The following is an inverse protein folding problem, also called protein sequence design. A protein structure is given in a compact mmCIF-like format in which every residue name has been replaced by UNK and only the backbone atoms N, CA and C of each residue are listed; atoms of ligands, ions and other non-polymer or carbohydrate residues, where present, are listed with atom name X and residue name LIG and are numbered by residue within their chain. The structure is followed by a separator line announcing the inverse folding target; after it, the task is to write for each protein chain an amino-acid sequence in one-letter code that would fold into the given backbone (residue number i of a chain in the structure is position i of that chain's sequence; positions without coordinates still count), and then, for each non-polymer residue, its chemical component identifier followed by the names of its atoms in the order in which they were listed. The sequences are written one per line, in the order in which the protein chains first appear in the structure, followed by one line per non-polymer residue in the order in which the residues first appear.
data_IF_437155335231
#
_entry.id   IF_437155335231
#
_cell.length_a   1.000
_cell.length_b   1.000
_cell.length_c   1.000
_cell.angle_alpha   90.00
_cell.angle_beta   90.00
_cell.angle_gamma   90.00
#
_symmetry.space_group_name_H-M   'P 1'
#
loop_
_entity.id
_entity.type
_entity.pdbx_description
1 polymer ?
#
# COMPACT_ATOMS: atom_id res chain seq x y z
N UNK A 1 18.05 -10.25 39.81
CA UNK A 1 17.98 -8.97 39.06
C UNK A 1 18.35 -9.03 37.29
N UNK A 2 19.02 -10.21 37.02
CA UNK A 2 19.85 -10.02 35.36
C UNK A 2 19.71 -11.20 34.81
N UNK A 3 18.57 -12.47 35.29
CA UNK A 3 18.04 -13.29 34.86
C UNK A 3 16.48 -12.24 34.04
N UNK A 4 15.56 -11.48 34.94
CA UNK A 4 14.73 -10.59 34.61
C UNK A 4 14.92 -9.99 33.37
N UNK A 5 15.95 -9.51 33.67
CA UNK A 5 16.52 -8.94 32.13
C UNK A 5 16.94 -9.69 30.88
N UNK A 6 17.51 -10.63 31.13
CA UNK A 6 17.47 -11.98 29.77
C UNK A 6 16.32 -12.38 29.05
N UNK A 7 15.20 -12.59 30.55
CA UNK A 7 13.92 -13.02 29.49
C UNK A 7 13.25 -11.99 28.96
N UNK A 8 13.38 -10.59 29.62
CA UNK A 8 13.02 -9.49 28.92
C UNK A 8 13.45 -8.90 27.60
N UNK A 9 14.83 -9.20 27.55
CA UNK A 9 15.55 -8.89 26.30
C UNK A 9 15.51 -10.05 25.16
N UNK A 10 15.14 -11.17 25.93
CA UNK A 10 15.16 -12.90 24.97
C UNK A 10 15.97 -12.60 23.29
N UNK A 11 17.19 -12.46 23.47
CA UNK A 11 18.25 -12.81 22.37
C UNK A 11 18.61 -14.18 22.64
N UNK A 12 18.50 -15.42 21.36
CA UNK A 12 19.02 -16.47 21.46
C UNK A 12 21.06 -16.33 21.45
N UNK A 13 21.02 -17.03 21.92
CA UNK A 13 22.54 -18.02 22.48
C UNK A 13 23.83 -17.00 23.07
N UNK A 14 23.33 -16.27 23.16
CA UNK A 14 23.99 -14.61 24.94
C UNK A 14 23.53 -14.56 25.86
N UNK A 15 24.16 -14.01 26.98
CA UNK A 15 23.81 -13.81 28.04
C UNK A 15 24.19 -12.10 28.61
N UNK A 16 23.41 -12.11 29.32
CA UNK A 16 23.74 -10.68 29.83
C UNK A 16 24.75 -10.89 31.04
N UNK A 17 26.13 -10.02 30.94
CA UNK A 17 26.72 -10.04 31.91
C UNK A 17 26.65 -8.84 32.72
N UNK A 18 26.40 -7.47 31.99
CA UNK A 18 26.54 -6.39 32.88
C UNK A 18 25.25 -5.84 31.94
N UNK A 19 24.94 -4.44 33.28
CA UNK A 19 24.34 -3.41 32.98
C UNK A 19 24.87 -1.93 32.86
N UNK A 20 25.34 -1.02 32.33
CA UNK A 20 25.74 0.12 32.36
C UNK A 20 24.59 0.96 31.70
N UNK A 21 24.39 2.22 32.85
CA UNK A 21 23.20 2.72 32.70
C UNK A 21 23.79 4.35 32.31
N UNK A 22 23.63 5.36 31.78
CA UNK A 22 24.55 6.25 31.56
C UNK A 22 23.33 7.65 30.89
N UNK A 23 22.68 8.25 31.61
CA UNK A 23 21.75 9.47 31.59
C UNK A 23 20.66 8.42 30.74
N UNK A 24 20.09 8.72 29.60
CA UNK A 24 18.55 7.93 28.97
C UNK A 24 19.50 7.11 28.61
N UNK A 25 20.22 6.52 28.42
CA UNK A 25 21.42 5.03 27.62
C UNK A 25 21.34 4.45 28.20
N UNK A 26 21.18 3.09 28.57
CA UNK A 26 21.37 1.63 28.61
C UNK A 26 22.17 0.83 27.59
N UNK A 27 23.55 0.43 28.49
CA UNK A 27 24.33 -0.72 27.96
C UNK A 27 24.17 -1.67 28.05
N UNK A 28 23.60 -2.84 27.29
CA UNK A 28 24.06 -4.24 27.99
C UNK A 28 24.97 -4.91 26.99
N UNK A 29 26.03 -5.13 28.16
CA UNK A 29 26.99 -6.35 27.89
C UNK A 29 26.90 -7.38 27.80
N UNK A 30 27.09 -8.29 26.41
CA UNK A 30 26.27 -9.88 26.25
C UNK A 30 27.72 -10.45 26.61
N UNK A 31 27.62 -11.44 26.82
CA UNK A 31 28.54 -13.04 26.32
C UNK A 31 27.74 -13.93 25.64
N UNK A 32 28.52 -14.65 24.72
CA UNK A 32 27.89 -15.60 23.94
C UNK A 32 27.73 -16.85 24.81
N UNK A 33 26.79 -17.71 24.79
CA UNK A 33 26.52 -18.99 25.30
C UNK A 33 27.40 -20.06 24.83
N UNK A 34 27.32 -20.60 24.02
CA UNK A 34 27.86 -21.70 22.55
C UNK A 34 29.63 -20.93 22.60
N UNK A 35 30.31 -22.16 23.14
CA UNK A 35 32.21 -22.24 22.87
C UNK A 35 32.25 -22.85 21.27
N UNK A 36 31.58 -24.08 20.91
CA UNK A 36 31.64 -24.11 19.31
C UNK A 36 30.64 -23.38 18.71
N UNK A 37 31.04 -23.12 17.17
CA UNK A 37 29.80 -22.51 16.53
C UNK A 37 30.12 -23.07 14.82
N UNK A 38 29.10 -23.26 13.81
CA UNK A 38 29.00 -23.82 12.54
C UNK A 38 29.46 -22.92 11.82
N UNK A 39 30.31 -23.22 11.03
CA UNK A 39 31.63 -22.85 9.89
C UNK A 39 29.99 -22.55 8.70
N UNK A 40 30.30 -21.32 8.35
CA UNK A 40 28.98 -20.72 7.59
C UNK A 40 29.53 -21.55 5.87
N UNK A 41 30.81 -21.93 5.73
CA UNK A 41 31.35 -21.98 4.26
C UNK A 41 30.96 -23.93 3.78
N UNK A 42 31.76 -24.64 5.06
CA UNK A 42 31.11 -25.45 4.95
C UNK A 42 30.13 -26.93 6.04
N UNK A 43 29.28 -25.97 6.97
CA UNK A 43 28.71 -26.52 8.17
C UNK A 43 29.43 -27.34 9.05
N UNK A 44 30.34 -27.68 9.12
CA UNK A 44 31.53 -28.26 9.98
C UNK A 44 31.31 -27.73 11.60
N UNK A 45 31.40 -27.93 12.92
CA UNK A 45 31.80 -27.33 13.89
C UNK A 45 32.96 -27.14 14.24
N UNK A 46 33.34 -25.94 14.72
CA UNK A 46 34.88 -25.41 15.23
C UNK A 46 34.42 -24.80 16.72
N UNK A 47 35.80 -24.79 17.44
CA UNK A 47 35.74 -24.11 18.46
C UNK A 47 36.75 -23.29 18.30
N UNK A 48 37.25 -23.30 17.38
CA UNK A 48 39.14 -22.19 17.20
C UNK A 48 38.69 -20.98 17.15
N UNK A 49 38.55 -20.83 18.28
CA UNK A 49 38.51 -19.19 18.32
C UNK A 49 39.74 -18.32 17.59
N UNK A 50 39.82 -17.34 17.04
CA UNK A 50 40.72 -16.41 16.22
C UNK A 50 40.77 -15.10 16.75
N UNK A 51 39.45 -14.66 16.74
CA UNK A 51 39.83 -13.28 17.21
C UNK A 51 38.32 -12.86 18.06
N UNK A 52 38.15 -12.05 18.78
CA UNK A 52 36.82 -11.23 18.99
C UNK A 52 37.00 -9.79 19.05
N UNK A 53 36.12 -9.17 19.00
CA UNK A 53 35.80 -7.49 18.94
C UNK A 53 34.80 -7.06 19.53
N UNK A 54 34.06 -6.28 20.25
CA UNK A 54 33.03 -5.74 20.78
C UNK A 54 32.18 -4.95 19.39
N UNK A 55 31.28 -4.92 19.23
CA UNK A 55 30.03 -4.26 18.44
C UNK A 55 29.03 -3.68 19.18
N UNK A 56 28.91 -2.30 19.26
CA UNK A 56 28.02 -1.88 19.63
C UNK A 56 27.03 -1.71 18.91
N UNK A 57 25.45 -2.15 19.10
CA UNK A 57 24.40 -1.88 18.39
C UNK A 57 23.59 -1.73 18.72
N UNK A 58 22.39 -1.15 18.41
CA UNK A 58 20.74 -0.67 18.87
C UNK A 58 20.09 -1.60 18.84
N UNK A 59 19.18 -1.39 19.84
CA UNK A 59 18.18 -2.72 20.58
C UNK A 59 16.64 -1.52 20.32
N UNK A 60 15.69 -2.26 20.78
CA UNK A 60 14.61 -2.04 21.00
C UNK A 60 14.27 -1.28 22.36
N UNK A 61 14.18 -0.05 22.36
CA UNK A 61 14.14 0.95 23.88
C UNK A 61 13.30 0.29 24.85
N UNK A 62 13.97 0.68 26.04
CA UNK A 62 13.34 -0.07 27.32
C UNK A 62 13.27 0.45 28.27
N UNK A 63 11.66 0.78 28.45
CA UNK A 63 11.09 1.93 29.96
C UNK A 63 11.45 3.66 29.76
N UNK A 64 11.62 3.76 28.25
CA UNK A 64 11.82 5.19 27.49
C UNK A 64 13.08 5.44 27.38
N UNK A 65 13.94 4.66 27.72
CA UNK A 65 15.77 4.66 27.59
C UNK A 65 16.20 4.02 26.01
N UNK A 66 17.11 4.62 25.48
CA UNK A 66 17.71 4.15 24.65
C UNK A 66 18.82 2.83 24.62
N UNK A 67 18.78 1.38 23.84
CA UNK A 67 19.31 0.31 24.63
C UNK A 67 20.43 -0.04 23.39
N UNK A 68 21.39 0.02 24.08
CA UNK A 68 22.22 0.02 23.13
C UNK A 68 23.04 -2.03 23.67
N UNK A 69 23.37 -2.67 22.71
CA UNK A 69 23.84 -4.18 22.98
C UNK A 69 25.29 -4.20 22.79
N UNK A 70 26.79 -4.20 23.49
CA UNK A 70 27.87 -4.36 23.24
C UNK A 70 27.77 -6.04 23.15
N UNK A 71 27.88 -6.46 22.01
CA UNK A 71 28.14 -7.81 22.02
C UNK A 71 29.56 -8.12 21.35
N UNK A 72 30.29 -9.02 22.10
CA UNK A 72 31.28 -9.95 21.44
C UNK A 72 31.10 -10.45 19.99
N UNK A 73 31.64 -9.91 18.87
CA UNK A 73 32.20 -10.26 17.22
C UNK A 73 33.11 -11.85 17.29
N UNK A 74 33.11 -12.64 17.54
CA UNK A 74 33.79 -13.68 16.97
C UNK A 74 34.28 -13.96 16.06
N UNK A 75 35.38 -14.47 15.11
CA UNK A 75 36.06 -15.01 14.24
C UNK A 75 36.64 -16.21 14.07
N UNK A 76 36.44 -17.24 13.87
CA UNK A 76 36.73 -18.59 14.07
C UNK A 76 37.77 -18.95 12.85
N UNK A 77 38.50 -20.17 13.15
CA UNK A 77 39.01 -20.61 11.87
C UNK A 77 38.75 -22.24 11.75
N UNK A 78 38.24 -22.39 10.65
CA UNK A 78 37.95 -24.06 10.58
C UNK A 78 38.60 -24.93 9.61
N UNK A 79 38.89 -26.17 10.33
CA UNK A 79 39.75 -27.10 10.45
C UNK A 79 39.19 -27.49 9.00
N UNK A 80 38.19 -28.06 8.83
CA UNK A 80 37.60 -29.20 8.08
C UNK A 80 37.60 -28.13 6.79
N UNK A 81 37.45 -26.74 6.41
CA UNK A 81 37.43 -26.19 4.80
C UNK A 81 38.83 -24.95 4.71
N UNK A 82 39.75 -25.10 5.73
CA UNK A 82 40.77 -23.85 5.81
C UNK A 82 40.35 -23.02 5.81
N UNK A 83 39.24 -22.42 6.45
CA UNK A 83 39.04 -20.82 6.35
C UNK A 83 38.93 -20.73 7.65
N UNK A 84 38.85 -18.38 7.65
CA UNK A 84 37.98 -18.17 8.64
C UNK A 84 36.76 -17.43 8.33
N UNK A 85 36.45 -17.69 9.13
CA UNK A 85 34.46 -16.80 9.22
C UNK A 85 34.45 -15.69 10.84
N UNK A 86 33.18 -15.06 10.28
CA UNK A 86 32.97 -14.60 11.57
C UNK A 86 31.12 -15.51 11.98
N UNK A 87 31.25 -15.68 13.04
CA UNK A 87 29.62 -16.19 13.16
C UNK A 87 28.65 -15.01 12.89
N UNK A 88 27.58 -15.99 12.64
CA UNK A 88 26.40 -15.46 12.06
C UNK A 88 25.35 -15.11 13.78
N UNK A 89 25.01 -13.94 13.65
CA UNK A 89 24.52 -13.68 14.91
C UNK A 89 22.77 -13.51 14.77
N UNK A 90 22.05 -14.44 15.47
CA UNK A 90 20.56 -14.52 14.30
C UNK A 90 19.93 -13.37 14.84
N UNK A 91 19.86 -12.35 15.99
CA UNK A 91 19.43 -11.21 16.17
C UNK A 91 19.82 -9.77 15.15
N UNK A 92 20.76 -10.30 14.63
CA UNK A 92 21.21 -8.73 13.65
C UNK A 92 21.93 -9.70 12.31
N UNK A 93 21.95 -8.46 11.49
CA UNK A 93 22.44 -8.81 9.86
C UNK A 93 23.47 -8.46 9.73
N UNK A 94 24.12 -9.01 9.03
CA UNK A 94 25.90 -8.43 9.05
C UNK A 94 26.19 -7.32 8.35
N UNK A 95 27.36 -6.23 8.91
CA UNK A 95 27.61 -5.54 8.43
C UNK A 95 26.30 -3.93 9.62
N UNK A 96 25.22 -4.61 10.10
CA UNK A 96 24.35 -3.62 10.44
C UNK A 96 24.90 -3.09 12.22
N UNK A 97 24.35 -1.95 12.25
CA UNK A 97 24.24 -1.56 14.08
C UNK A 97 23.26 -1.58 14.35
N UNK A 98 22.19 -2.05 14.07
CA UNK A 98 20.71 -2.85 14.47
C UNK A 98 20.44 -4.08 14.68
N UNK A 99 19.63 -4.14 15.62
CA UNK A 99 19.23 -5.85 15.95
C UNK A 99 17.83 -5.84 15.00
N UNK A 100 17.50 -6.93 14.02
CA UNK A 100 16.42 -6.90 13.14
C UNK A 100 15.66 -6.93 14.04
N UNK A 101 14.60 -6.78 15.19
CA UNK A 101 13.75 -6.23 15.59
C UNK A 101 13.49 -4.72 15.88
N UNK A 102 14.69 -4.21 15.90
CA UNK A 102 15.02 -3.06 16.13
C UNK A 102 14.47 -2.35 14.23
N UNK A 103 15.02 -2.76 13.73
CA UNK A 103 15.11 -2.40 12.17
C UNK A 103 13.19 -2.19 11.96
N UNK A 104 12.68 -3.73 12.11
CA UNK A 104 11.29 -3.68 12.17
C UNK A 104 10.56 -3.11 13.07
N UNK A 105 10.94 -2.46 13.97
CA UNK A 105 10.22 -1.48 15.01
C UNK A 105 10.13 0.14 14.30
N UNK A 106 11.34 -0.07 13.63
CA UNK A 106 11.57 1.31 12.95
C UNK A 106 10.97 1.27 11.76
N UNK A 107 10.64 0.28 11.19
CA UNK A 107 9.47 0.52 9.88
C UNK A 107 8.19 0.27 10.19
N UNK A 108 7.99 -0.39 11.02
CA UNK A 108 6.55 -0.19 11.73
C UNK A 108 6.27 1.20 11.77
N UNK A 109 6.78 2.23 12.93
CA UNK A 109 6.61 3.80 13.27
C UNK A 109 6.58 4.39 11.82
N UNK A 110 7.69 4.27 10.88
CA UNK A 110 7.42 5.07 9.76
C UNK A 110 6.12 4.84 9.02
N UNK A 111 5.60 3.58 8.63
CA UNK A 111 4.51 3.45 7.87
C UNK A 111 3.08 4.06 8.83
N UNK A 112 3.32 4.44 10.07
CA UNK A 112 1.89 5.12 10.55
C UNK A 112 2.56 6.84 10.81
N UNK A 113 3.70 6.90 10.33
CA UNK A 113 4.10 8.32 10.83
C UNK A 113 5.31 8.87 9.52
N UNK A 114 6.07 9.41 10.01
CA UNK A 114 7.11 9.76 8.76
C UNK A 114 8.54 9.53 8.55
N UNK A 115 8.99 9.78 7.71
CA UNK A 115 10.57 9.35 7.93
C UNK A 115 11.41 9.93 8.84
N UNK A 116 10.79 11.66 8.27
CA UNK A 116 11.51 12.63 9.49
C UNK A 116 11.09 12.60 11.14
N UNK A 117 9.84 12.33 11.04
CA UNK A 117 9.46 12.53 12.50
C UNK A 117 10.06 11.08 13.36
N UNK A 118 10.22 10.31 12.63
CA UNK A 118 10.79 9.32 13.37
C UNK A 118 12.27 9.13 13.75
N UNK A 119 13.43 9.84 12.62
CA UNK A 119 14.56 10.40 12.82
C UNK A 119 14.25 11.19 13.96
N UNK A 120 13.78 12.09 14.35
CA UNK A 120 13.73 12.47 15.41
C UNK A 120 13.61 12.16 16.87
N UNK A 121 12.52 11.48 16.65
CA UNK A 121 11.83 10.54 18.07
C UNK A 121 13.34 9.76 18.37
N UNK A 122 13.92 9.05 17.25
CA UNK A 122 14.66 8.05 17.85
C UNK A 122 15.73 8.49 17.63
N UNK A 123 16.76 9.80 17.52
CA UNK A 123 17.66 10.24 17.10
C UNK A 123 18.75 10.60 16.48
N UNK A 124 18.10 9.71 15.21
CA UNK A 124 18.73 8.86 13.80
C UNK A 124 18.68 9.69 12.64
N UNK A 125 19.86 9.79 11.71
CA UNK A 125 19.19 11.15 10.83
C UNK A 125 18.47 10.24 9.88
N UNK A 126 18.00 11.03 8.83
CA UNK A 126 17.07 10.82 8.07
C UNK A 126 17.45 9.57 6.99
N UNK A 127 18.71 9.64 6.41
CA UNK A 127 19.15 8.31 5.95
C UNK A 127 19.82 7.51 6.68
N UNK A 128 19.94 7.62 7.93
CA UNK A 128 19.96 6.21 8.25
C UNK A 128 18.38 5.56 8.56
N UNK A 129 16.83 6.15 8.93
CA UNK A 129 15.77 5.55 9.37
C UNK A 129 15.54 5.30 7.82
N UNK A 130 15.59 6.11 6.76
CA UNK A 130 15.02 6.08 5.29
C UNK A 130 15.84 4.35 4.69
N UNK A 131 17.05 4.24 5.37
CA UNK A 131 17.97 3.05 5.10
C UNK A 131 17.42 1.92 5.43
N UNK A 132 16.76 2.14 6.91
CA UNK A 132 16.42 1.01 7.28
C UNK A 132 14.69 0.45 6.41
N UNK A 133 14.34 1.67 6.55
CA UNK A 133 12.80 1.59 6.04
C UNK A 133 12.67 0.74 4.53
N UNK A 134 13.60 1.36 3.36
CA UNK A 134 13.94 0.70 2.34
C UNK A 134 14.12 -0.54 2.27
N UNK A 135 15.10 -0.74 3.07
CA UNK A 135 15.75 -2.77 3.33
C UNK A 135 13.82 -3.48 4.00
N UNK A 136 13.63 -2.93 4.75
CA UNK A 136 12.39 -3.65 5.28
C UNK A 136 11.13 -3.70 4.49
N UNK A 137 11.09 -2.93 3.48
CA UNK A 137 10.19 -2.73 2.56
C UNK A 137 10.46 -4.11 1.14
N UNK A 138 12.18 -3.93 0.57
CA UNK A 138 12.62 -5.23 0.01
C UNK A 138 11.86 -6.69 0.40
N UNK A 139 12.17 -6.75 1.81
CA UNK A 139 12.04 -7.70 2.90
C UNK A 139 10.32 -8.44 2.55
N UNK A 140 10.19 -7.63 2.75
CA UNK A 140 8.46 -7.25 2.74
C UNK A 140 7.75 -7.39 1.53
N UNK A 141 8.18 -7.29 0.66
CA UNK A 141 7.48 -7.13 -1.15
C UNK A 141 6.13 -8.24 -0.57
N UNK A 142 4.98 -7.64 -1.20
CA UNK A 142 3.78 -8.19 -0.93
C UNK A 142 3.95 -9.68 -2.00
N UNK A 143 3.59 -10.62 -1.53
CA UNK A 143 3.44 -11.82 -2.51
C UNK A 143 2.13 -11.16 -3.62
N UNK A 144 2.21 -11.95 -4.66
CA UNK A 144 1.10 -12.17 -5.52
C UNK A 144 0.19 -13.18 -5.87
N UNK A 145 0.82 -14.27 -5.04
CA UNK A 145 -0.31 -15.44 -5.14
C UNK A 145 -1.43 -15.53 -4.82
N UNK A 146 -2.76 -15.49 -5.60
CA UNK A 146 -3.79 -16.03 -5.17
C UNK A 146 -4.42 -14.38 -5.45
N UNK A 147 -4.05 -13.52 -5.83
CA UNK A 147 -4.50 -12.61 -6.63
C UNK A 147 -5.68 -12.80 -7.63
N UNK A 148 -7.10 -12.60 -7.59
CA UNK A 148 -7.81 -12.52 -8.37
C UNK A 148 -8.39 -11.52 -9.13
N UNK A 149 -8.45 -10.33 -8.32
CA UNK A 149 -9.03 -9.08 -8.58
C UNK A 149 -8.08 -7.68 -8.34
N UNK A 150 -7.54 -7.18 -9.37
CA UNK A 150 -6.86 -6.55 -9.20
C UNK A 150 -7.22 -4.52 -9.68
N UNK A 151 -6.65 -3.98 -9.39
CA UNK A 151 -7.03 -2.31 -9.39
C UNK A 151 -5.83 -2.22 -9.58
N UNK A 152 -5.89 -1.24 -10.90
CA UNK A 152 -5.00 -0.19 -11.53
C UNK A 152 -5.44 1.39 -11.82
N UNK A 153 -4.40 2.35 -11.30
CA UNK A 153 -4.69 3.44 -11.38
C UNK A 153 -3.83 4.36 -10.91
N UNK A 154 -3.71 5.95 -11.81
CA UNK A 154 -2.61 6.41 -11.31
C UNK A 154 -2.88 7.80 -10.50
N UNK A 155 -1.42 8.04 -9.81
CA UNK A 155 -1.88 9.22 -8.63
C UNK A 155 -0.24 10.16 -8.82
N UNK A 156 -0.80 11.24 -9.19
CA UNK A 156 -0.12 12.22 -9.05
C UNK A 156 1.06 12.45 -7.94
N UNK A 157 2.08 12.65 -7.72
CA UNK A 157 3.50 12.59 -6.80
C UNK A 157 3.10 14.06 -6.21
N UNK A 158 3.25 14.94 -7.19
CA UNK A 158 2.83 16.32 -6.85
C UNK A 158 1.78 16.90 -7.14
N UNK A 159 1.21 18.23 -6.58
CA UNK A 159 0.31 19.10 -7.35
C UNK A 159 0.20 19.64 -8.48
N UNK A 160 -0.52 19.76 -9.44
CA UNK A 160 -0.56 20.25 -10.90
C UNK A 160 -0.62 18.88 -11.67
N UNK A 161 -0.71 17.62 -11.63
CA UNK A 161 -0.62 16.59 -12.77
C UNK A 161 0.76 16.51 -13.11
N UNK A 162 1.93 16.51 -12.55
CA UNK A 162 3.09 16.05 -12.66
C UNK A 162 3.76 15.05 -12.11
N UNK A 163 4.27 14.08 -12.41
CA UNK A 163 5.03 12.82 -12.20
C UNK A 163 4.18 11.95 -11.57
N UNK A 164 3.66 11.10 -12.64
CA UNK A 164 2.37 9.99 -11.98
C UNK A 164 2.99 9.16 -11.85
N UNK A 165 2.76 8.09 -10.84
CA UNK A 165 3.15 6.71 -10.70
C UNK A 165 1.48 5.75 -10.92
N UNK A 166 2.10 4.83 -11.53
CA UNK A 166 0.71 3.30 -11.61
C UNK A 166 0.98 2.86 -10.37
N UNK A 167 0.07 2.65 -9.31
CA UNK A 167 -0.52 1.98 -8.31
C UNK A 167 -1.48 0.63 -8.90
N UNK A 168 -0.98 -0.48 -8.27
CA UNK A 168 -1.58 -1.45 -8.08
C UNK A 168 -2.14 -2.49 -6.98
N UNK A 169 -3.03 -2.41 -6.84
CA UNK A 169 -3.95 -2.87 -5.82
C UNK A 169 -4.63 -4.50 -5.69
N UNK A 170 -4.92 -5.26 -4.80
CA UNK A 170 -5.68 -6.10 -4.55
C UNK A 170 -6.89 -5.64 -3.81
N UNK A 171 -8.23 -5.87 -5.04
CA UNK A 171 -9.16 -5.31 -4.50
C UNK A 171 -9.97 -5.72 -3.40
N UNK A 172 -9.75 -7.66 -3.46
CA UNK A 172 -10.30 -8.83 -2.54
C UNK A 172 -9.87 -8.05 -0.83
N UNK A 173 -8.42 -7.45 -0.90
CA UNK A 173 -8.00 -7.11 0.21
C UNK A 173 -8.01 -6.09 0.55
N UNK A 174 -8.20 -5.25 0.07
CA UNK A 174 -7.91 -3.63 0.00
C UNK A 174 -6.59 -2.85 0.45
N UNK A 175 -5.57 -3.84 -0.37
CA UNK A 175 -4.30 -3.64 -0.04
C UNK A 175 -3.02 -3.39 -1.89
N UNK A 176 -2.55 -1.87 -1.00
CA UNK A 176 -1.78 -2.09 -2.30
C UNK A 176 -0.27 -3.05 -2.65
N UNK A 177 -0.20 -3.36 -3.47
CA UNK A 177 0.89 -4.77 -3.74
C UNK A 177 1.82 -4.41 -4.50
N UNK A 178 1.43 -2.86 -5.36
CA UNK A 178 2.94 -2.53 -6.04
C UNK A 178 2.45 -1.08 -6.84
N UNK A 179 4.14 -0.78 -6.29
CA UNK A 179 4.10 0.95 -6.94
C UNK A 179 5.04 0.81 -8.01
N UNK A 180 4.65 1.26 -9.72
CA UNK A 180 5.30 1.39 -10.58
C UNK A 180 5.85 2.75 -10.62
N UNK A 181 7.01 3.80 -10.94
CA UNK A 181 7.20 5.04 -10.95
C UNK A 181 7.38 5.39 -12.17
N UNK A 182 6.15 4.97 -12.88
CA UNK A 182 5.76 5.53 -14.04
C UNK A 182 4.62 5.54 -14.44
N UNK A 183 4.24 6.45 -15.71
CA UNK A 183 2.49 6.10 -16.37
C UNK A 183 2.72 5.95 -17.63
N UNK A 184 3.76 5.32 -18.57
CA UNK A 184 4.55 4.74 -19.69
C UNK A 184 3.92 3.48 -19.42
N UNK A 185 3.40 3.00 -21.11
CA UNK A 185 2.61 2.07 -21.02
C UNK A 185 3.64 0.60 -20.90
N UNK A 186 4.77 0.52 -21.88
CA UNK A 186 5.47 -0.09 -21.99
C UNK A 186 6.74 -0.42 -20.58
N UNK A 187 6.76 0.51 -19.41
CA UNK A 187 7.87 0.71 -18.65
C UNK A 187 6.36 -0.21 -17.61
N UNK A 188 5.59 0.57 -17.47
CA UNK A 188 4.31 -0.60 -16.98
C UNK A 188 4.11 -1.77 -17.10
N UNK A 189 4.25 -2.36 -18.54
CA UNK A 189 3.88 -3.56 -19.22
C UNK A 189 5.66 -4.34 -18.82
N UNK A 190 6.81 -3.68 -18.61
CA UNK A 190 7.98 -4.05 -18.23
C UNK A 190 7.84 -5.01 -16.47
N UNK A 191 7.46 -3.55 -16.18
CA UNK A 191 7.37 -4.06 -14.58
C UNK A 191 6.25 -5.13 -13.99
N UNK A 192 5.22 -5.19 -14.37
CA UNK A 192 4.59 -6.17 -14.52
C UNK A 192 4.58 -7.69 -14.96
N UNK A 193 5.46 -7.79 -16.09
CA UNK A 193 6.05 -8.86 -16.75
C UNK A 193 7.21 -9.77 -16.30
N UNK A 194 7.70 -8.92 -14.92
CA UNK A 194 8.57 -9.41 -14.00
C UNK A 194 7.79 -10.31 -13.34
N UNK A 195 6.87 -10.41 -13.04
CA UNK A 195 5.55 -11.25 -12.28
C UNK A 195 5.78 -12.81 -13.07
N UNK A 196 5.83 -14.01 -12.58
CA UNK A 196 5.44 -15.21 -12.61
C UNK A 196 4.04 -15.56 -13.96
N UNK A 197 4.55 -15.98 -14.63
CA UNK A 197 3.28 -16.55 -15.73
C UNK A 197 1.84 -16.66 -14.99
N UNK A 198 2.04 -17.81 -13.96
CA UNK A 198 1.03 -18.40 -12.97
C UNK A 198 0.11 -17.20 -12.57
N UNK A 199 0.99 -16.52 -12.18
CA UNK A 199 0.41 -15.12 -11.08
C UNK A 199 -0.73 -14.39 -11.99
N UNK A 200 -0.01 -13.86 -13.09
CA UNK A 200 -0.79 -13.30 -14.00
C UNK A 200 -1.50 -13.65 -14.90
N UNK A 201 -1.65 -15.06 -14.80
CA UNK A 201 -2.87 -15.91 -15.40
C UNK A 201 -3.64 -16.23 -14.10
N UNK A 202 -3.79 -15.95 -12.98
CA UNK A 202 -4.73 -16.15 -11.88
C UNK A 202 -5.31 -15.13 -11.53
N UNK A 203 -5.03 -13.61 -12.43
CA UNK A 203 -6.18 -13.05 -12.65
C UNK A 203 -7.45 -13.05 -13.39
N UNK A 204 -8.22 -12.74 -12.64
CA UNK A 204 -9.61 -12.71 -13.34
C UNK A 204 -10.52 -11.66 -14.08
N UNK A 205 -10.06 -10.37 -12.82
CA UNK A 205 -10.71 -9.13 -13.02
C UNK A 205 -9.82 -8.07 -12.70
N UNK A 206 -9.13 -7.04 -13.52
CA UNK A 206 -8.83 -6.06 -13.80
C UNK A 206 -9.46 -4.77 -13.37
N UNK A 207 -9.38 -4.11 -12.49
CA UNK A 207 -10.53 -2.64 -12.31
C UNK A 207 -9.37 -1.48 -12.82
N UNK A 208 -9.62 -0.76 -14.18
CA UNK A 208 -8.80 0.64 -14.45
C UNK A 208 -9.87 1.52 -14.65
N UNK A 209 -9.09 2.90 -14.67
CA UNK A 209 -9.78 3.66 -15.04
C UNK A 209 -10.15 4.35 -16.76
N UNK A 210 -11.22 4.82 -16.86
CA UNK A 210 -11.26 5.38 -18.43
C UNK A 210 -10.39 5.64 -19.20
N UNK A 211 -9.08 5.57 -18.77
CA UNK A 211 -7.76 5.80 -19.56
C UNK A 211 -7.56 4.99 -20.22
N UNK A 212 -7.10 5.46 -21.97
CA UNK A 212 -7.33 4.57 -23.05
C UNK A 212 -5.99 3.58 -22.98
N UNK A 213 -5.13 4.05 -21.92
CA UNK A 213 -3.95 3.30 -22.23
C UNK A 213 -3.87 1.93 -21.74
N UNK A 214 -4.66 1.64 -20.20
CA UNK A 214 -4.49 1.09 -19.41
C UNK A 214 -5.21 -0.82 -20.48
N UNK A 215 -6.26 -0.63 -21.14
CA UNK A 215 -6.35 -1.86 -21.59
C UNK A 215 -5.30 -2.44 -22.21
N UNK A 216 -4.86 -2.20 -23.11
CA UNK A 216 -3.47 -2.40 -24.02
C UNK A 216 -1.94 -3.26 -22.97
N UNK A 217 -2.34 -2.23 -21.52
CA UNK A 217 -1.34 -2.97 -20.45
C UNK A 217 -1.67 -4.63 -20.08
N UNK A 218 -2.98 -4.64 -20.13
CA UNK A 218 -4.04 -5.62 -19.37
C UNK A 218 -4.20 -6.75 -20.75
N UNK A 219 -4.27 -6.40 -21.12
CA UNK A 219 -4.51 -7.36 -22.50
C UNK A 219 -3.32 -8.31 -22.65
N UNK A 220 -1.68 -7.81 -22.55
CA UNK A 220 -0.70 -7.88 -22.66
C UNK A 220 0.45 -8.77 -21.45
N UNK A 221 -0.37 -8.58 -19.87
CA UNK A 221 0.18 -8.43 -18.42
C UNK A 221 -1.16 -9.70 -18.15
N UNK A 222 -2.32 -9.50 -18.06
CA UNK A 222 -3.17 -10.53 -17.87
C UNK A 222 -3.72 -11.40 -18.47
N UNK A 223 -3.30 -12.30 -19.29
CA UNK A 223 -4.15 -13.05 -20.63
C UNK A 223 -5.65 -13.62 -20.08
N UNK A 224 -6.04 -13.89 -19.04
CA UNK A 224 -7.49 -14.13 -18.64
C UNK A 224 -8.17 -13.32 -17.56
N UNK A 225 -7.56 -12.10 -17.56
CA UNK A 225 -8.49 -10.94 -16.93
C UNK A 225 -9.67 -10.21 -17.83
N UNK A 226 -10.99 -9.99 -17.47
CA UNK A 226 -11.41 -8.96 -17.93
C UNK A 226 -11.51 -7.69 -17.33
N UNK A 227 -11.72 -6.83 -18.03
CA UNK A 227 -11.51 -5.54 -17.66
C UNK A 227 -12.49 -5.00 -17.22
N UNK A 228 -12.59 -4.29 -16.29
CA UNK A 228 -13.49 -3.67 -15.82
C UNK A 228 -13.40 -2.23 -15.38
N UNK A 229 -14.42 -1.96 -16.20
CA UNK A 229 -14.05 -0.14 -15.77
C UNK A 229 -14.55 0.25 -14.07
N UNK A 230 -13.96 1.35 -13.55
CA UNK A 230 -14.23 1.57 -12.06
C UNK A 230 -15.79 2.59 -12.13
N UNK A 231 -16.60 1.90 -11.60
CA UNK A 231 -17.74 2.62 -11.20
C UNK A 231 -17.87 4.07 -10.99
N UNK A 232 -16.69 4.94 -9.83
CA UNK A 232 -16.73 6.02 -10.25
C UNK A 232 -16.65 6.70 -10.96
N UNK A 233 -15.63 6.00 -12.42
CA UNK A 233 -15.46 6.68 -13.36
C UNK A 233 -16.34 7.47 -14.28
N UNK A 234 -17.81 6.37 -14.66
CA UNK A 234 -18.65 5.72 -14.74
C UNK A 234 -19.63 6.82 -14.53
N UNK A 235 -19.96 7.03 -13.14
CA UNK A 235 -20.61 7.48 -12.05
C UNK A 235 -20.12 9.32 -12.40
N UNK A 236 -19.18 9.71 -12.47
CA UNK A 236 -17.96 10.94 -12.94
C UNK A 236 -18.82 12.08 -14.05
N UNK A 237 -18.45 10.64 -15.38
CA UNK A 237 -19.14 11.00 -16.59
C UNK A 237 -20.82 10.98 -16.59
N UNK A 238 -21.20 10.80 -15.73
CA UNK A 238 -23.17 10.53 -15.91
C UNK A 238 -23.10 12.05 -15.13
N UNK A 239 -22.56 12.36 -14.22
CA UNK A 239 -22.77 13.65 -13.23
C UNK A 239 -22.14 14.77 -13.92
N UNK A 240 -20.90 14.55 -14.64
CA UNK A 240 -20.87 15.90 -16.24
C UNK A 240 -21.37 16.31 -17.07
N UNK A 241 -22.49 14.98 -17.54
CA UNK A 241 -23.25 15.57 -18.20
C UNK A 241 -24.85 15.75 -18.13
N UNK A 242 -24.98 15.61 -16.29
CA UNK A 242 -26.08 16.26 -15.43
C UNK A 242 -25.85 18.12 -15.61
N UNK A 243 -24.53 18.27 -15.25
CA UNK A 243 -24.02 19.20 -14.90
C UNK A 243 -24.23 20.26 -15.92
N UNK A 244 -23.90 19.65 -17.10
CA UNK A 244 -23.76 20.33 -18.73
C UNK A 244 -25.51 20.65 -18.66
N UNK A 245 -26.64 20.12 -18.38
CA UNK A 245 -27.78 19.96 -18.77
C UNK A 245 -27.97 21.12 -17.57
N UNK A 246 -27.50 20.88 -16.38
CA UNK A 246 -27.80 22.47 -15.46
C UNK A 246 -27.50 23.65 -15.51
N UNK A 247 -26.28 23.28 -16.49
CA UNK A 247 -25.74 25.13 -16.75
C UNK A 247 -26.29 25.61 -18.21
N UNK A 248 -27.03 24.85 -18.83
CA UNK A 248 -28.04 24.88 -20.57
C UNK A 248 -29.54 25.57 -19.71
N UNK A 249 -29.93 25.17 -18.21
CA UNK A 249 -31.06 25.42 -18.07
C UNK A 249 -31.29 26.84 -17.59
N UNK A 250 -32.15 27.53 -18.21
CA UNK A 250 -32.24 29.00 -17.11
C UNK A 250 -32.77 28.84 -15.96
N UNK A 251 -32.80 28.71 -14.74
CA UNK A 251 -33.27 29.26 -14.14
C UNK A 251 -34.14 30.42 -13.47
N UNK A 252 -35.23 30.69 -13.03
CA UNK A 252 -36.32 31.38 -12.66
C UNK A 252 -35.90 31.50 -10.76
N UNK A 253 -35.70 30.88 -10.35
CA UNK A 253 -35.29 30.47 -8.82
C UNK A 253 -33.63 30.44 -9.13
N UNK A 254 -32.50 30.79 -8.10
CA UNK A 254 -31.49 30.34 -7.82
C UNK A 254 -31.58 30.34 -6.36
N UNK A 255 -31.52 28.55 -6.09
CA UNK A 255 -31.25 27.95 -5.04
C UNK A 255 -30.03 27.49 -4.65
N UNK A 256 -29.59 28.08 -3.28
CA UNK A 256 -28.04 27.77 -3.20
C UNK A 256 -27.36 26.67 -3.09
N UNK A 257 -26.64 26.18 -3.40
CA UNK A 257 -26.04 24.53 -3.74
C UNK A 257 -26.67 23.69 -4.40
N UNK A 258 -27.44 24.02 -5.32
CA UNK A 258 -27.99 23.25 -6.50
C UNK A 258 -27.56 22.21 -7.20
N UNK A 259 -26.20 22.55 -7.85
CA UNK A 259 -24.99 21.71 -8.58
C UNK A 259 -25.27 20.61 -7.57
N UNK A 260 -24.92 20.62 -5.99
CA UNK A 260 -24.33 19.77 -4.76
C UNK A 260 -25.56 18.57 -4.74
N UNK A 261 -27.16 19.26 -4.80
CA UNK A 261 -28.41 19.02 -4.40
C UNK A 261 -28.70 17.38 -6.22
N UNK A 262 -28.46 18.15 -7.40
CA UNK A 262 -28.41 17.06 -8.06
C UNK A 262 -27.32 16.22 -8.46
N UNK A 263 -26.11 16.65 -7.71
CA UNK A 263 -25.15 15.54 -7.37
C UNK A 263 -24.68 14.12 -6.76
N UNK A 264 -25.23 14.95 -5.77
CA UNK A 264 -25.54 14.00 -4.35
C UNK A 264 -26.47 12.88 -4.86
N UNK A 265 -26.41 11.54 -3.91
CA UNK A 265 -27.40 10.58 -4.24
C UNK A 265 -28.89 10.97 -3.34
N UNK A 266 -29.59 10.54 -3.87
CA UNK A 266 -30.95 10.80 -3.90
C UNK A 266 -31.09 10.08 -2.11
N UNK A 267 -30.51 8.65 -1.82
CA UNK A 267 -30.93 8.41 -0.17
C UNK A 267 -30.22 9.25 0.78
N UNK A 268 -29.19 9.65 0.13
CA UNK A 268 -28.19 10.73 1.37
C UNK A 268 -28.77 12.16 1.18
N UNK A 269 -29.64 12.57 0.60
CA UNK A 269 -30.12 13.99 1.12
C UNK A 269 -31.30 13.82 2.00
N UNK A 270 -30.89 14.90 2.77
CA UNK A 270 -31.98 15.23 3.92
C UNK A 270 -33.48 15.78 3.76
N UNK A 271 -34.31 15.56 4.46
CA UNK A 271 -35.60 16.20 3.99
C UNK A 271 -35.81 17.66 3.18
N UNK A 272 -34.90 18.44 3.79
CA UNK A 272 -35.01 19.49 3.12
C UNK A 272 -34.01 19.90 2.05
N UNK A 273 -33.16 18.71 1.81
CA UNK A 273 -32.37 18.49 0.59
C UNK A 273 -33.18 18.40 -0.51
N UNK A 274 -34.22 17.34 -0.22
CA UNK A 274 -34.92 16.71 -0.99
C UNK A 274 -35.76 17.37 -1.52
N UNK A 275 -36.98 18.54 -0.61
CA UNK A 275 -37.71 19.62 -0.97
C UNK A 275 -36.80 20.82 -1.96
N UNK A 276 -35.72 20.90 -1.15
CA UNK A 276 -35.10 22.00 -2.51
C UNK A 276 -35.04 21.67 -3.69
N UNK A 277 -34.49 20.17 -3.50
CA UNK A 277 -34.29 19.57 -5.01
C UNK A 277 -35.58 19.41 -6.11
N UNK A 278 -36.88 19.31 -5.46
CA UNK A 278 -38.18 19.12 -6.23
C UNK A 278 -38.35 20.55 -7.15
N UNK A 279 -37.77 21.56 -6.08
CA UNK A 279 -37.78 23.34 -6.46
C UNK A 279 -37.17 23.23 -7.61
N UNK A 280 -36.07 22.61 -7.59
CA UNK A 280 -34.92 22.58 -8.49
C UNK A 280 -35.72 21.78 -9.88
N UNK A 281 -36.11 20.83 -9.80
CA UNK A 281 -36.54 19.98 -10.65
C UNK A 281 -37.68 20.45 -11.75
N UNK A 282 -38.54 21.29 -11.06
CA UNK A 282 -39.93 21.67 -11.22
C UNK A 282 -39.50 22.74 -12.46
N UNK A 283 -38.06 23.46 -11.97
CA UNK A 283 -38.02 25.07 -13.00
C UNK A 283 -37.59 23.61 -14.33
N UNK A 284 -37.29 22.38 -14.76
CA UNK A 284 -36.64 22.17 -16.26
C UNK A 284 -37.16 20.82 -16.42
N UNK A 285 -38.10 20.43 -17.44
CA UNK A 285 -38.63 18.95 -17.50
C UNK A 285 -37.11 18.27 -18.15
N UNK A 286 -36.16 18.81 -18.72
CA UNK A 286 -34.97 18.56 -19.26
C UNK A 286 -34.47 17.98 -18.21
N UNK A 287 -34.04 18.76 -16.88
CA UNK A 287 -33.02 18.67 -15.87
C UNK A 287 -33.83 17.44 -15.34
N UNK A 288 -34.91 17.94 -14.64
CA UNK A 288 -35.85 16.71 -14.34
C UNK A 288 -35.52 15.18 -15.29
N UNK A 289 -35.66 14.77 -16.42
CA UNK A 289 -35.63 13.92 -17.30
C UNK A 289 -34.07 13.13 -16.61
N UNK A 290 -32.82 14.00 -17.17
CA UNK A 290 -31.35 13.85 -16.80
C UNK A 290 -31.28 13.64 -15.13
N UNK A 291 -31.89 13.81 -14.13
CA UNK A 291 -31.65 13.57 -13.06
C UNK A 291 -32.20 12.30 -12.72
N UNK A 292 -33.10 12.26 -12.96
CA UNK A 292 -34.15 10.68 -13.01
C UNK A 292 -33.35 9.17 -14.13
N UNK A 293 -32.52 10.03 -14.84
CA UNK A 293 -31.47 9.15 -15.57
C UNK A 293 -30.61 8.79 -14.92
N UNK A 294 -29.61 9.52 -14.63
CA UNK A 294 -28.47 9.52 -13.18
C UNK A 294 -29.00 8.55 -12.31
N UNK A 295 -30.27 8.55 -11.48
CA UNK A 295 -30.76 7.65 -10.61
C UNK A 295 -30.95 6.96 -11.25
N UNK A 296 -31.95 6.54 -12.24
CA UNK A 296 -31.69 5.16 -12.67
C UNK A 296 -30.53 3.99 -13.01
N UNK A 297 -29.59 5.23 -13.36
CA UNK A 297 -28.33 4.75 -13.74
C UNK A 297 -27.81 3.78 -12.62
N UNK A 298 -27.71 4.42 -11.36
CA UNK A 298 -27.26 4.27 -10.25
C UNK A 298 -27.65 2.86 -9.65
N UNK A 299 -29.03 2.80 -9.70
CA UNK A 299 -29.70 1.78 -9.47
C UNK A 299 -29.39 0.51 -10.06
N UNK A 300 -29.07 0.69 -10.97
CA UNK A 300 -28.31 -0.73 -11.81
C UNK A 300 -27.27 -1.42 -11.08
N UNK A 301 -26.11 -0.39 -10.93
CA UNK A 301 -25.25 -0.58 -10.26
C UNK A 301 -25.80 -1.00 -8.64
N UNK A 302 -26.52 -0.74 -7.83
CA UNK A 302 -26.76 -0.66 -6.60
C UNK A 302 -28.09 -2.14 -6.13
N UNK A 303 -28.70 -2.39 -7.20
CA UNK A 303 -29.59 -2.78 -6.93
C UNK A 303 -29.46 -4.71 -7.85
N UNK A 304 -28.51 -4.30 -9.18
CA UNK A 304 -28.48 -5.76 -9.56
C UNK A 304 -27.30 -6.24 -9.31
N UNK A 305 -27.53 -7.73 -8.93
CA UNK A 305 -26.28 -9.12 -9.11
C UNK A 305 -25.41 -9.48 -10.05
N UNK A 306 -26.69 -9.86 -11.23
CA UNK A 306 -26.40 -10.77 -11.81
C UNK A 306 -26.16 -9.88 -12.83
N UNK A 307 -25.07 -10.85 -13.31
CA UNK A 307 -24.38 -10.04 -14.37
C UNK A 307 -24.90 -9.52 -16.09
N UNK A 308 -25.97 -10.82 -16.43
CA UNK A 308 -26.75 -10.78 -17.59
C UNK A 308 -27.58 -10.18 -17.47
N UNK A 309 -28.13 -9.68 -15.74
CA UNK A 309 -29.55 -8.61 -15.71
C UNK A 309 -28.98 -7.44 -15.87
N UNK A 310 -27.95 -7.23 -14.98
CA UNK A 310 -27.11 -5.63 -15.41
C UNK A 310 -26.94 -5.65 -17.19
N UNK A 311 -26.24 -5.96 -17.75
CA UNK A 311 -26.21 -5.63 -18.63
C UNK A 311 -27.43 -5.95 -19.66
N UNK A 312 -28.40 -6.35 -19.79
CA UNK A 312 -29.83 -6.18 -20.01
C UNK A 312 -30.23 -4.60 -19.42
N UNK A 313 -30.66 -4.57 -18.43
CA UNK A 313 -31.02 -3.18 -17.71
C UNK A 313 -30.14 -1.79 -18.83
N UNK A 314 -28.76 -1.92 -18.58
CA UNK A 314 -27.65 -1.41 -19.08
C UNK A 314 -28.04 -1.05 -20.69
N UNK A 315 -28.49 -1.84 -21.14
CA UNK A 315 -28.88 -1.91 -22.65
C UNK A 315 -30.09 -0.85 -23.13
N UNK A 316 -30.89 -1.20 -21.99
CA UNK A 316 -32.26 -0.69 -21.86
C UNK A 316 -32.09 0.88 -21.59
N UNK A 317 -31.48 1.33 -20.55
CA UNK A 317 -31.43 2.38 -19.81
C UNK A 317 -30.22 3.24 -21.49
N UNK A 318 -29.83 2.69 -21.80
CA UNK A 318 -28.59 3.26 -22.99
C UNK A 318 -29.60 3.42 -24.50
N UNK A 319 -30.21 2.94 -24.33
CA UNK A 319 -31.52 2.94 -25.14
C UNK A 319 -32.61 4.20 -25.24
N UNK A 320 -33.07 3.91 -23.98
CA UNK A 320 -34.18 5.30 -23.30
C UNK A 320 -33.02 6.60 -23.60
N UNK A 321 -31.79 6.11 -22.80
CA UNK A 321 -30.80 7.64 -23.20
C UNK A 321 -30.93 8.40 -24.37
N UNK A 322 -31.28 7.98 -25.65
CA UNK A 322 -30.82 8.05 -26.76
C UNK A 322 -32.19 8.58 -27.49
N UNK A 323 -33.57 8.15 -26.65
CA UNK A 323 -34.66 8.42 -27.24
C UNK A 323 -34.56 10.07 -26.57
N UNK A 324 -34.27 10.64 -25.36
CA UNK A 324 -34.37 11.68 -25.09
C UNK A 324 -33.42 12.58 -25.94
N UNK A 325 -32.19 12.17 -26.49
CA UNK A 325 -31.14 13.20 -27.18
C UNK A 325 -32.37 13.58 -28.51
N UNK A 326 -32.77 12.39 -29.00
CA UNK A 326 -33.90 12.65 -30.11
C UNK A 326 -34.92 13.46 -29.65
N UNK A 327 -35.55 13.38 -28.94
CA UNK A 327 -36.58 14.54 -28.37
C UNK A 327 -36.19 16.44 -28.23
N UNK A 328 -35.46 15.98 -27.64
CA UNK A 328 -34.66 17.53 -26.90
C UNK A 328 -33.97 18.14 -28.29
N UNK A 329 -33.71 17.94 -29.51
CA UNK A 329 -32.91 18.59 -30.31
C UNK A 329 -34.14 19.04 -31.69
#
# INVERSE_FOLDING_TARGET
MLFFLENLVDLPKVKIRNVIQEGTEAFLILSCQEEEVKCNYCGGLTDELHQTNNLLIRDLPISGQTVYLQVPRRKFYCKKCQRFFTENLEFMEARRKYTVRYEEYVYNRVNVSSVEQVSREEALSWDKVHGIYQRQCEKKKKDWQGIKKVGIDEISKRKGHKNFVTVVGDLEKGELIEVIDSHQQDEIIEALMEKPLEVREAVEEVSVDMWGGFPKVIEKVFPNAVIVTDRFQVMKAVNEELNKIRKQTSFTLKIKGEKWLLLKNKKDLTEEELQKLELVLKQSNRLRKAYEYKESFREIYEKVKDKEEGRLKFTEWQENAKSIYTECN
#
